data_IF_775027114745
#
_entry.id   IF_775027114745
#
_cell.length_a   1.000
_cell.length_b   1.000
_cell.length_c   1.000
_cell.angle_alpha   90.00
_cell.angle_beta   90.00
_cell.angle_gamma   90.00
#
_symmetry.space_group_name_H-M   'P 1'
#
loop_
_entity.id
_entity.type
_entity.pdbx_description
1 polymer ?
#
# COMPACT_ATOMS: atom_id res chain seq x y z
N UNK A 1 11.34 -14.87 15.96
CA UNK A 1 10.42 -15.85 15.21
C UNK A 1 10.37 -14.95 13.44
N UNK A 2 11.15 -15.43 12.56
CA UNK A 2 10.97 -14.87 10.93
C UNK A 2 10.40 -15.24 10.76
N UNK A 3 8.90 -13.93 10.30
CA UNK A 3 7.49 -14.35 9.77
C UNK A 3 8.50 -13.96 8.18
N UNK A 4 8.22 -15.36 7.23
CA UNK A 4 8.84 -15.16 5.97
C UNK A 4 7.52 -14.88 4.97
N UNK A 5 8.00 -13.69 4.21
CA UNK A 5 7.11 -13.18 3.58
C UNK A 5 7.14 -14.16 2.22
N UNK A 6 6.11 -14.56 2.15
CA UNK A 6 5.96 -15.24 1.41
C UNK A 6 5.28 -14.86 0.25
N UNK A 7 5.76 -15.50 -0.99
CA UNK A 7 5.33 -14.56 -2.46
C UNK A 7 4.13 -14.85 -2.85
N UNK A 8 2.95 -15.67 -1.92
CA UNK A 8 1.65 -15.33 -1.81
C UNK A 8 1.01 -13.77 -0.87
N UNK A 9 2.03 -13.36 -0.33
CA UNK A 9 1.70 -11.88 0.03
C UNK A 9 1.37 -10.82 -0.71
N UNK A 10 2.59 -10.67 -2.08
CA UNK A 10 2.09 -10.10 -2.81
C UNK A 10 0.58 -10.10 -3.61
N UNK A 11 -0.11 -10.84 -3.52
CA UNK A 11 -1.18 -10.90 -3.91
C UNK A 11 -2.14 -10.35 -3.09
N UNK A 12 -2.08 -9.80 -2.15
CA UNK A 12 -2.86 -8.98 -1.33
C UNK A 12 -1.71 -7.62 -1.22
N UNK A 13 -1.14 -7.41 -1.44
CA UNK A 13 -0.35 -6.17 -1.17
C UNK A 13 -0.37 -5.55 -2.66
N UNK A 14 -0.04 -5.82 -3.82
CA UNK A 14 -0.08 -5.50 -4.62
C UNK A 14 -1.53 -4.70 -5.25
N UNK A 15 -2.59 -5.24 -5.31
CA UNK A 15 -3.77 -4.24 -5.13
C UNK A 15 -4.58 -3.22 -4.09
N UNK A 16 -3.62 -3.27 -2.61
CA UNK A 16 -3.58 -2.80 -2.08
C UNK A 16 -3.01 -1.68 -1.81
N UNK A 17 -2.21 -1.46 -2.41
CA UNK A 17 -0.82 -0.42 -2.99
C UNK A 17 -1.58 0.48 -4.01
N UNK A 18 -2.01 -0.53 -4.99
CA UNK A 18 -2.26 0.45 -5.96
C UNK A 18 -3.94 1.08 -5.63
N UNK A 19 -4.90 0.34 -4.71
CA UNK A 19 -5.77 1.33 -4.24
C UNK A 19 -5.36 2.88 -3.66
N UNK A 20 -4.01 2.85 -2.39
CA UNK A 20 -3.70 3.72 -2.45
C UNK A 20 -3.27 4.92 -3.31
N UNK A 21 -2.63 4.23 -3.83
CA UNK A 21 -1.90 5.63 -5.13
C UNK A 21 -3.76 6.17 -5.85
N UNK A 22 -4.25 4.87 -5.76
CA UNK A 22 -5.48 5.45 -6.68
C UNK A 22 -5.98 6.91 -5.65
N UNK A 23 -6.40 6.15 -4.55
CA UNK A 23 -7.05 7.18 -3.90
C UNK A 23 -6.58 8.09 -3.49
N UNK A 24 -4.95 8.05 -3.12
CA UNK A 24 -4.32 9.42 -2.64
C UNK A 24 -3.82 10.64 -3.88
N UNK A 25 -3.93 9.54 -5.31
CA UNK A 25 -3.60 10.54 -6.59
C UNK A 25 -4.66 10.81 -7.11
N UNK A 26 -6.28 10.63 -6.95
CA UNK A 26 -7.47 11.18 -7.09
C UNK A 26 -7.65 12.58 -6.42
N UNK A 27 -6.72 13.16 -5.61
CA UNK A 27 -6.86 14.84 -4.96
C UNK A 27 -6.46 15.31 -6.07
N UNK A 28 -7.34 16.35 -6.84
CA UNK A 28 -7.38 17.45 -7.81
C UNK A 28 -6.44 18.11 -6.99
N UNK A 29 -5.07 18.07 -7.65
CA UNK A 29 -4.47 19.36 -7.24
C UNK A 29 -3.57 19.87 -8.77
N UNK A 30 -3.63 21.01 -8.67
CA UNK A 30 -3.60 21.77 -9.56
C UNK A 30 -1.98 21.78 -10.74
N UNK A 31 -0.86 20.92 -9.98
CA UNK A 31 0.32 20.81 -10.33
C UNK A 31 0.16 19.62 -10.97
N UNK A 32 0.98 18.74 -11.69
CA UNK A 32 1.55 17.84 -12.10
C UNK A 32 2.28 16.97 -11.34
N UNK A 33 3.25 17.44 -10.62
CA UNK A 33 4.37 17.26 -9.48
C UNK A 33 3.87 16.77 -8.48
N UNK A 34 2.80 17.87 -7.87
CA UNK A 34 2.17 17.38 -6.37
C UNK A 34 1.38 15.79 -6.83
N UNK A 35 0.73 15.82 -7.87
CA UNK A 35 -0.23 14.76 -8.43
C UNK A 35 0.36 13.27 -8.36
N UNK A 36 1.54 13.28 -8.90
CA UNK A 36 2.42 12.35 -9.52
C UNK A 36 2.99 12.04 -7.34
N UNK A 37 3.58 12.84 -6.87
CA UNK A 37 4.35 12.93 -5.50
C UNK A 37 3.10 12.39 -4.90
N UNK A 38 1.29 12.59 -4.49
CA UNK A 38 0.61 12.32 -4.05
C UNK A 38 0.11 10.31 -4.22
N UNK A 39 0.02 10.23 -5.51
CA UNK A 39 0.00 8.64 -6.19
C UNK A 39 1.27 7.84 -5.80
N UNK A 40 2.39 8.54 -5.43
CA UNK A 40 3.50 7.76 -4.85
C UNK A 40 3.45 7.66 -3.20
N UNK A 41 3.10 8.95 -2.39
CA UNK A 41 3.12 9.10 -1.15
C UNK A 41 1.69 8.26 -0.68
N UNK A 42 1.04 7.79 -1.93
CA UNK A 42 -0.43 6.63 -1.45
C UNK A 42 0.17 5.48 -1.52
N UNK A 43 0.71 5.05 -2.94
CA UNK A 43 1.43 3.52 -2.69
C UNK A 43 2.17 3.37 -1.82
N UNK A 44 2.87 3.92 -1.04
CA UNK A 44 3.40 3.48 -0.06
C UNK A 44 3.08 3.62 1.31
N UNK A 45 2.38 4.06 1.74
CA UNK A 45 0.85 3.88 2.87
C UNK A 45 0.38 2.65 2.64
N UNK A 46 -0.51 2.35 1.28
CA UNK A 46 -0.99 0.87 0.73
C UNK A 46 -0.28 0.02 0.87
N UNK A 47 1.23 -0.29 0.96
CA UNK A 47 2.36 -1.23 1.06
C UNK A 47 2.45 -1.28 2.37
N UNK A 48 2.88 -0.01 3.53
CA UNK A 48 2.96 -0.35 4.52
C UNK A 48 1.90 -0.59 5.22
N UNK A 49 0.18 -0.65 5.05
CA UNK A 49 -1.26 -1.53 5.53
C UNK A 49 -0.63 -2.87 5.34
N UNK A 50 -0.46 -2.74 3.72
CA UNK A 50 -0.87 -4.35 3.52
C UNK A 50 0.26 -5.25 4.35
N UNK A 51 1.35 -4.35 4.26
CA UNK A 51 2.49 -5.37 5.52
C UNK A 51 1.69 -5.44 6.86
N UNK A 52 1.45 -4.33 7.37
CA UNK A 52 0.72 -4.68 8.95
C UNK A 52 -0.53 -5.29 8.82
N UNK A 53 -1.23 -5.87 7.84
CA UNK A 53 -2.59 -6.85 8.10
C UNK A 53 -1.80 -8.00 7.86
N UNK A 54 -0.85 -8.68 6.43
CA UNK A 54 -0.44 -9.79 6.32
C UNK A 54 0.23 -10.17 7.34
N UNK A 55 0.97 -9.35 8.17
CA UNK A 55 1.93 -9.70 9.47
C UNK A 55 1.11 -9.64 10.80
N UNK A 56 0.06 -8.77 10.57
CA UNK A 56 -0.77 -8.79 11.77
C UNK A 56 -2.21 -9.71 11.68
N UNK A 57 -2.51 -10.66 10.87
CA UNK A 57 -3.49 -11.63 11.00
C UNK A 57 -2.81 -12.65 11.51
N UNK A 58 -1.53 -13.32 11.26
CA UNK A 58 -1.17 -14.13 12.16
C UNK A 58 -1.26 -13.99 13.96
N UNK A 59 -1.17 -12.17 13.99
CA UNK A 59 -0.67 -12.47 15.42
C UNK A 59 -2.05 -12.32 16.18
N UNK A 60 -3.44 -11.69 15.44
CA UNK A 60 -4.34 -11.46 15.80
C UNK A 60 -5.41 -13.14 15.86
N UNK A 61 -4.43 -14.11 15.55
CA UNK A 61 -5.36 -15.51 15.72
C UNK A 61 -4.55 -16.01 17.13
#
# INVERSE_FOLDING_TARGET
>A
MTTYFTIGDFILVIPMALAGALFVGALPCKTELRHNALRVLGALIGVVFAVVLVEGLPALV
#
